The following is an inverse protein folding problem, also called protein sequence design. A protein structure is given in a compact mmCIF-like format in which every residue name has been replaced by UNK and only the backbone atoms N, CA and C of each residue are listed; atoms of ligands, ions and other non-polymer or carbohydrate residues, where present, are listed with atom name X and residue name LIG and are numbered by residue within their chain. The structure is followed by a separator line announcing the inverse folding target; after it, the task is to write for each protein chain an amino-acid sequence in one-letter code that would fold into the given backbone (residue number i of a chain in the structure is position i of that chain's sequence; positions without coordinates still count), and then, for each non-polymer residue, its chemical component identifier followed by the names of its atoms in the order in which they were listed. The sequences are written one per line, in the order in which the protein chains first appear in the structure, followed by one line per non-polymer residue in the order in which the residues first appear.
data_IF_765802778505
#
_entry.id   IF_765802778505
#
_cell.length_a   1.000
_cell.length_b   1.000
_cell.length_c   1.000
_cell.angle_alpha   90.00
_cell.angle_beta   90.00
_cell.angle_gamma   90.00
#
_symmetry.space_group_name_H-M   'P 1'
#
loop_
_entity.id
_entity.type
_entity.pdbx_description
1 polymer ?
#
# COMPACT_ATOMS: atom_id res chain seq x y z
N UNK A 1 37.54 39.37 -33.04
CA UNK A 1 37.24 38.60 -31.38
C UNK A 1 36.11 38.22 -31.49
N UNK A 2 35.40 37.84 -32.37
CA UNK A 2 34.07 36.93 -32.15
C UNK A 2 34.38 34.95 -32.33
N UNK A 3 35.09 34.50 -32.43
CA UNK A 3 35.53 33.32 -32.39
C UNK A 3 35.30 32.89 -30.95
N UNK A 4 35.64 33.28 -30.22
CA UNK A 4 35.91 33.12 -28.96
C UNK A 4 34.81 32.51 -28.17
N UNK A 5 33.73 33.52 -28.41
CA UNK A 5 32.49 33.70 -27.55
C UNK A 5 31.56 32.62 -28.14
N UNK A 6 31.46 31.89 -29.20
CA UNK A 6 30.87 30.78 -29.93
C UNK A 6 30.81 29.45 -28.98
N UNK A 7 32.02 29.68 -28.51
CA UNK A 7 32.11 28.22 -28.16
C UNK A 7 32.41 28.03 -26.70
N UNK A 8 31.54 29.61 -25.61
CA UNK A 8 31.53 29.48 -24.55
C UNK A 8 29.96 29.18 -24.17
N UNK A 9 29.51 29.82 -25.49
CA UNK A 9 27.65 29.03 -25.67
C UNK A 9 27.19 27.91 -25.86
N UNK A 10 28.05 27.45 -26.53
CA UNK A 10 28.01 26.06 -26.89
C UNK A 10 28.63 25.09 -25.91
N UNK A 11 29.27 25.15 -25.10
CA UNK A 11 29.80 24.24 -24.04
C UNK A 11 28.84 24.41 -22.65
N UNK A 12 28.06 25.67 -22.75
CA UNK A 12 26.90 26.19 -21.56
C UNK A 12 25.81 25.00 -21.75
N UNK A 13 25.19 24.94 -23.12
CA UNK A 13 24.49 24.61 -23.68
C UNK A 13 24.70 23.06 -23.44
N UNK A 14 25.93 22.40 -23.27
CA UNK A 14 26.05 20.49 -23.64
C UNK A 14 26.04 20.70 -21.95
N UNK A 15 26.43 21.69 -21.39
CA UNK A 15 26.53 21.48 -19.77
C UNK A 15 24.77 21.25 -19.22
N UNK A 16 24.44 22.14 -19.48
CA UNK A 16 23.34 21.92 -19.50
C UNK A 16 22.22 20.80 -19.35
N UNK A 17 22.39 19.89 -20.64
CA UNK A 17 21.46 19.11 -21.44
C UNK A 17 22.08 17.48 -20.53
N UNK A 18 23.56 17.66 -19.94
CA UNK A 18 24.17 16.73 -19.13
C UNK A 18 23.60 17.32 -18.10
N UNK A 19 23.24 17.99 -17.24
CA UNK A 19 22.89 18.44 -16.14
C UNK A 19 21.34 17.65 -15.79
N UNK A 20 20.51 17.63 -17.11
CA UNK A 20 19.21 17.70 -17.31
C UNK A 20 19.24 16.00 -17.22
N UNK A 21 20.00 15.35 -17.78
CA UNK A 21 20.16 13.78 -18.13
C UNK A 21 20.35 13.04 -17.11
N UNK A 22 20.55 13.58 -15.90
CA UNK A 22 21.29 13.24 -14.22
C UNK A 22 20.02 13.02 -13.72
N UNK A 23 18.70 13.94 -13.71
CA UNK A 23 17.88 13.93 -12.67
C UNK A 23 16.99 12.80 -12.49
N UNK A 24 16.95 11.60 -13.76
CA UNK A 24 16.06 10.11 -13.86
C UNK A 24 16.80 9.19 -12.83
N UNK A 25 17.37 9.50 -11.53
CA UNK A 25 17.13 8.66 -10.84
C UNK A 25 16.22 8.03 -10.02
N UNK A 26 15.63 6.34 -10.33
CA UNK A 26 15.38 6.02 -9.63
C UNK A 26 14.06 5.96 -8.84
N UNK A 27 12.87 5.92 -9.74
CA UNK A 27 11.44 5.57 -9.18
C UNK A 27 11.46 3.55 -8.83
N UNK A 28 12.11 3.47 -7.27
CA UNK A 28 12.13 2.17 -6.88
C UNK A 28 10.46 2.15 -6.51
N UNK A 29 9.97 1.54 -7.58
CA UNK A 29 8.39 1.20 -7.36
C UNK A 29 8.63 -0.43 -6.62
N UNK A 30 8.61 0.03 -5.00
CA UNK A 30 8.38 -0.96 -3.82
C UNK A 30 6.91 -1.04 -4.19
N UNK A 31 6.76 -2.55 -4.62
CA UNK A 31 5.54 -2.91 -5.07
C UNK A 31 4.93 -3.06 -3.80
N UNK A 32 3.94 -2.30 -3.56
CA UNK A 32 2.70 -2.14 -2.24
C UNK A 32 2.20 -3.59 -1.92
N UNK A 33 2.71 -4.48 -1.72
CA UNK A 33 2.15 -5.81 -1.11
C UNK A 33 0.71 -5.46 -0.01
N UNK A 34 -0.32 -5.73 -0.40
CA UNK A 34 -1.24 -6.14 0.53
C UNK A 34 -1.77 -6.77 1.16
N UNK A 35 -2.69 -7.10 1.77
CA UNK A 35 -3.30 -7.85 2.71
C UNK A 35 -4.10 -8.95 1.66
N UNK A 36 -4.90 -8.40 0.59
CA UNK A 36 -5.33 -9.07 -0.74
C UNK A 36 -4.33 -9.38 -1.47
N UNK A 37 -3.34 -9.24 -1.80
CA UNK A 37 -2.72 -10.20 -2.56
C UNK A 37 -1.80 -11.61 -1.56
N UNK A 38 -1.77 -11.44 -0.16
CA UNK A 38 -1.29 -11.92 0.90
C UNK A 38 -2.65 -13.27 1.66
N UNK A 39 -3.42 -12.91 1.63
CA UNK A 39 -4.79 -13.52 2.54
C UNK A 39 -5.57 -14.25 1.73
N UNK A 40 -5.95 -15.46 2.15
CA UNK A 40 -6.67 -16.47 1.36
C UNK A 40 -8.30 -15.52 1.67
N UNK A 41 -8.35 -15.13 2.85
CA UNK A 41 -9.87 -14.88 3.40
C UNK A 41 -10.35 -13.13 2.40
N UNK A 42 -11.72 -13.16 2.33
CA UNK A 42 -12.00 -11.79 1.85
C UNK A 42 -12.20 -10.46 2.88
N UNK A 43 -11.19 -10.57 3.22
CA UNK A 43 -10.75 -9.13 4.12
C UNK A 43 -10.53 -7.93 3.22
N UNK A 44 -11.18 -6.63 3.63
CA UNK A 44 -11.15 -5.62 2.97
C UNK A 44 -9.43 -5.16 2.65
N UNK A 45 -9.28 -4.76 1.93
CA UNK A 45 -7.71 -4.42 1.51
C UNK A 45 -7.00 -3.52 2.80
N UNK A 46 -5.78 -4.08 3.29
CA UNK A 46 -5.17 -3.34 4.22
C UNK A 46 -3.40 -3.29 4.46
N UNK A 47 -2.96 -2.53 5.15
CA UNK A 47 -1.45 -2.89 4.69
C UNK A 47 -1.37 -2.71 6.80
N UNK A 48 -0.44 -3.60 6.93
CA UNK A 48 0.09 -3.75 8.31
C UNK A 48 1.62 -3.97 8.54
N UNK A 49 2.31 -3.71 9.18
CA UNK A 49 3.80 -3.70 9.07
C UNK A 49 4.19 -4.18 10.89
N UNK A 50 4.79 -5.05 11.13
CA UNK A 50 5.60 -5.87 12.38
C UNK A 50 6.68 -4.86 12.58
N UNK A 51 7.19 -4.38 13.24
CA UNK A 51 8.49 -3.76 14.13
C UNK A 51 9.02 -3.11 12.63
N UNK A 52 8.28 -2.31 11.88
CA UNK A 52 8.89 -1.76 10.68
C UNK A 52 9.14 -2.19 9.33
N UNK A 53 8.93 -3.39 9.23
CA UNK A 53 8.89 -4.64 8.28
C UNK A 53 7.84 -5.01 7.70
N UNK A 54 7.49 -5.60 6.49
CA UNK A 54 6.41 -6.84 6.09
C UNK A 54 7.09 -8.00 6.51
N UNK A 55 5.57 -8.79 7.17
CA UNK A 55 6.51 -10.05 7.23
C UNK A 55 4.85 -10.31 6.46
N UNK A 56 5.20 -11.04 5.94
CA UNK A 56 3.93 -12.35 5.06
C UNK A 56 3.10 -13.21 5.71
N UNK A 57 4.76 -14.46 6.47
CA UNK A 57 3.48 -14.61 7.48
C UNK A 57 3.15 -14.48 8.78
N UNK A 58 3.11 -13.76 9.38
CA UNK A 58 2.82 -12.48 10.13
C UNK A 58 1.37 -11.84 10.08
N UNK A 59 1.15 -11.78 8.32
CA UNK A 59 0.37 -10.66 7.46
C UNK A 59 -0.80 -11.84 7.71
N UNK A 60 -0.24 -13.00 6.89
CA UNK A 60 -1.42 -14.12 7.16
C UNK A 60 -2.19 -14.45 8.31
N UNK A 61 -1.28 -14.66 9.28
CA UNK A 61 -1.72 -14.84 10.38
C UNK A 61 -2.25 -14.26 11.32
N UNK A 62 -2.23 -12.76 11.08
CA UNK A 62 -3.50 -11.59 11.18
C UNK A 62 -4.74 -11.65 10.55
N UNK A 63 -4.52 -12.20 9.58
CA UNK A 63 -5.56 -11.85 8.42
C UNK A 63 -6.63 -13.24 8.81
N UNK A 64 -6.43 -14.33 9.15
CA UNK A 64 -6.51 -15.57 9.88
C UNK A 64 -7.38 -15.30 11.33
N UNK A 65 -6.56 -14.66 12.08
CA UNK A 65 -7.50 -14.03 13.13
C UNK A 65 -8.50 -13.11 13.35
N UNK A 66 -8.23 -12.01 12.24
CA UNK A 66 -9.31 -11.09 11.90
C UNK A 66 -10.44 -11.92 11.42
N UNK A 67 -10.55 -12.50 10.41
CA UNK A 67 -11.46 -13.28 9.81
C UNK A 67 -12.35 -14.24 10.81
N UNK A 68 -11.50 -15.26 11.59
CA UNK A 68 -11.85 -16.01 12.64
C UNK A 68 -12.44 -14.78 13.58
N UNK A 69 -12.71 -13.77 14.07
CA UNK A 69 -13.59 -13.02 14.99
C UNK A 69 -14.45 -12.64 14.27
N UNK A 70 -15.20 -12.50 13.13
CA UNK A 70 -15.92 -12.13 12.08
C UNK A 70 -16.98 -12.99 12.33
N UNK A 71 -18.21 -12.97 12.97
CA UNK A 71 -19.31 -14.27 12.67
C UNK A 71 -19.48 -14.86 11.05
N UNK A 72 -19.64 -16.17 11.24
CA UNK A 72 -19.76 -17.38 10.15
C UNK A 72 -21.06 -16.53 8.93
N UNK A 73 -21.37 -16.29 9.61
CA UNK A 73 -23.19 -15.53 9.19
C UNK A 73 -23.60 -14.57 9.45
N UNK A 74 -22.31 -13.79 10.06
CA UNK A 74 -22.79 -12.29 10.19
C UNK A 74 -22.57 -11.32 9.02
N UNK A 75 -23.30 -10.46 9.38
CA UNK A 75 -23.34 -8.88 7.84
C UNK A 75 -22.32 -8.62 7.92
N UNK A 76 -20.97 -8.94 8.48
CA UNK A 76 -19.42 -7.90 9.06
C UNK A 76 -18.50 -9.11 7.92
N UNK A 77 -18.95 -10.45 7.47
CA UNK A 77 -18.24 -11.47 6.39
C UNK A 77 -19.12 -10.70 4.98
N UNK A 78 -20.12 -10.33 5.37
CA UNK A 78 -20.54 -10.14 3.65
C UNK A 78 -20.83 -9.08 3.06
N UNK A 79 -20.38 -8.01 4.38
CA UNK A 79 -19.53 -6.46 3.59
C UNK A 79 -18.33 -7.14 3.62
N UNK A 80 -17.62 -7.60 4.33
CA UNK A 80 -16.41 -7.76 3.78
C UNK A 80 -15.93 -8.27 2.84
N UNK A 81 -16.60 -9.13 2.63
CA UNK A 81 -16.47 -9.69 0.59
C UNK A 81 -16.68 -8.92 0.06
N UNK A 82 -17.69 -7.74 0.11
CA UNK A 82 -18.26 -6.76 -0.67
C UNK A 82 -16.83 -5.76 -0.71
N UNK A 83 -16.35 -5.25 0.06
CA UNK A 83 -14.81 -4.35 0.24
C UNK A 83 -13.83 -4.98 -0.62
N UNK A 84 -13.62 -6.12 -0.18
CA UNK A 84 -12.79 -7.15 -1.01
C UNK A 84 -12.79 -6.96 -2.26
N UNK A 85 -13.91 -6.90 -2.44
CA UNK A 85 -14.55 -6.76 -4.53
C UNK A 85 -14.45 -5.39 -5.08
N UNK A 86 -14.26 -4.56 -3.86
CA UNK A 86 -14.00 -2.97 -3.95
C UNK A 86 -15.32 -2.41 -4.39
N UNK A 87 -16.55 -2.69 -3.83
CA UNK A 87 -17.95 -2.63 -3.78
C UNK A 87 -18.09 -1.22 -2.85
N UNK A 88 -18.89 -0.55 -2.94
CA UNK A 88 -19.28 0.70 -1.96
C UNK A 88 -20.52 -0.13 -1.19
N UNK A 89 -20.17 0.00 0.34
CA UNK A 89 -21.78 -0.41 1.25
C UNK A 89 -21.85 0.81 1.81
N UNK A 90 -21.95 2.18 0.97
CA UNK A 90 -22.81 2.96 1.69
C UNK A 90 -22.48 3.49 3.05
N UNK A 91 -23.39 4.19 4.16
CA UNK A 91 -23.46 4.58 5.14
C UNK A 91 -23.01 3.30 6.44
N UNK A 92 -22.99 1.83 6.04
CA UNK A 92 -22.89 1.01 6.60
C UNK A 92 -20.57 1.29 7.05
N UNK A 93 -20.43 1.57 6.32
CA UNK A 93 -18.46 2.19 5.89
C UNK A 93 -18.41 1.98 7.69
N UNK A 94 -19.04 3.37 8.22
CA UNK A 94 -18.23 3.70 9.54
C UNK A 94 -18.40 2.59 10.69
N UNK A 95 -19.57 1.71 10.72
CA UNK A 95 -20.04 1.02 11.65
C UNK A 95 -18.96 -0.14 11.56
N UNK A 96 -18.94 -1.01 10.24
CA UNK A 96 -17.98 -1.77 9.60
C UNK A 96 -16.64 -1.06 10.01
N UNK A 97 -16.10 -0.51 10.00
CA UNK A 97 -14.75 0.16 9.99
C UNK A 97 -13.98 0.09 11.29
N UNK A 98 -15.18 0.42 12.18
CA UNK A 98 -14.50 0.44 13.91
C UNK A 98 -14.74 -1.10 14.29
N UNK A 99 -15.90 -2.06 13.77
CA UNK A 99 -15.60 -3.44 14.23
C UNK A 99 -14.09 -3.93 13.50
N UNK A 100 -13.90 -3.94 12.14
CA UNK A 100 -12.99 -4.30 11.36
C UNK A 100 -11.74 -4.01 12.59
N UNK A 101 -11.25 -2.49 13.14
CA UNK A 101 -10.46 -1.44 13.81
C UNK A 101 -9.97 -2.46 14.99
N UNK A 102 -11.31 -2.89 15.81
CA UNK A 102 -11.43 -3.64 17.16
C UNK A 102 -10.54 -4.84 16.34
N UNK A 103 -11.02 -5.80 15.76
CA UNK A 103 -10.65 -7.12 15.43
C UNK A 103 -8.74 -6.73 15.15
N UNK A 104 -8.26 -5.77 13.94
CA UNK A 104 -7.35 -5.55 13.81
C UNK A 104 -6.27 -5.58 14.64
N UNK A 105 -6.77 -4.70 16.07
CA UNK A 105 -5.74 -4.24 17.33
C UNK A 105 -5.95 -5.49 17.93
N UNK A 106 -6.77 -6.68 18.20
CA UNK A 106 -6.89 -7.29 19.23
C UNK A 106 -6.25 -8.24 18.81
N UNK A 107 -5.83 -8.53 17.25
CA UNK A 107 -5.26 -9.47 16.49
C UNK A 107 -4.06 -9.32 16.36
N UNK A 108 -3.30 -8.38 16.47
CA UNK A 108 -2.18 -8.13 16.20
C UNK A 108 -1.52 -8.00 17.79
N UNK A 109 -2.01 -7.91 18.85
CA UNK A 109 -1.59 -7.89 20.00
C UNK A 109 -1.17 -9.24 20.52
N UNK A 110 -1.37 -10.38 19.53
CA UNK A 110 -1.51 -11.87 19.72
C UNK A 110 -0.16 -12.18 18.93
N UNK A 111 0.46 -11.66 18.20
CA UNK A 111 1.51 -11.87 16.99
C UNK A 111 2.63 -11.15 17.64
#
# INVERSE_FOLDING_TARGET
MIFIYNNYRIKKKIYLILFLLSVISSCDNKKNITSKDICSEELPPFKEKFNGDYDTTKLKLLCKCIWNNLPKDGWERKVSRKLYNGEDIGWKIKSFSTIFELNLKKCKSKI
#
